data_IF_210562062309
#
_entry.id   IF_210562062309
#
_cell.length_a   1.000
_cell.length_b   1.000
_cell.length_c   1.000
_cell.angle_alpha   90.00
_cell.angle_beta   90.00
_cell.angle_gamma   90.00
#
_symmetry.space_group_name_H-M   'P 1'
#
loop_
_entity.id
_entity.type
_entity.pdbx_description
1 polymer ?
#
# COMPACT_ATOMS: atom_id res chain seq x y z
N UNK A 1 -26.26 15.04 -7.76
CA UNK A 1 -25.99 14.29 -6.53
C UNK A 1 -24.64 14.92 -6.22
N UNK A 2 -25.64 15.67 -4.74
CA UNK A 2 -24.33 16.81 -4.28
C UNK A 2 -23.77 16.19 -2.92
N UNK A 3 -22.83 16.56 -2.31
CA UNK A 3 -22.57 15.81 -1.07
C UNK A 3 -22.83 16.25 0.13
N UNK A 4 -23.77 15.57 0.89
CA UNK A 4 -24.58 15.57 2.07
C UNK A 4 -23.92 15.70 3.09
N UNK A 5 -22.74 14.82 3.29
CA UNK A 5 -22.30 14.33 4.39
C UNK A 5 -20.93 13.80 4.08
N UNK A 6 -19.98 14.25 5.16
CA UNK A 6 -18.41 13.34 4.98
C UNK A 6 -18.48 12.92 6.57
N UNK A 7 -18.28 11.76 6.81
CA UNK A 7 -17.89 11.49 8.18
C UNK A 7 -16.76 10.69 8.07
N UNK A 8 -16.08 10.76 8.58
CA UNK A 8 -14.77 9.74 9.24
C UNK A 8 -14.89 9.59 11.14
N UNK A 9 -14.69 8.33 11.30
CA UNK A 9 -14.56 7.48 12.50
C UNK A 9 -13.29 6.40 12.74
N UNK A 10 -12.85 6.20 13.78
CA UNK A 10 -11.91 5.24 14.09
C UNK A 10 -12.60 3.56 13.52
N UNK A 11 -11.84 2.92 12.99
CA UNK A 11 -12.37 1.55 12.81
C UNK A 11 -12.19 -0.05 12.91
N UNK A 12 -12.45 -0.54 13.57
CA UNK A 12 -11.03 -2.00 13.72
C UNK A 12 -10.44 -1.88 12.65
N UNK A 13 -9.24 -2.47 12.45
CA UNK A 13 -8.47 -2.49 11.13
C UNK A 13 -8.65 -3.89 10.20
N UNK A 14 -9.59 -3.47 8.91
CA UNK A 14 -10.09 -4.82 8.27
C UNK A 14 -8.90 -5.56 7.95
N UNK A 15 -7.59 -5.22 8.06
CA UNK A 15 -6.31 -6.00 7.52
C UNK A 15 -6.04 -6.63 8.91
N UNK A 16 -6.24 -6.28 9.49
CA UNK A 16 -5.65 -7.17 11.40
C UNK A 16 -6.34 -8.33 11.35
N UNK A 17 -7.46 -8.80 10.80
CA UNK A 17 -7.68 -10.55 10.82
C UNK A 17 -8.59 -10.40 11.92
N UNK A 18 -9.75 -10.03 11.71
CA UNK A 18 -10.81 -10.54 12.61
C UNK A 18 -12.41 -9.59 12.77
N UNK A 19 -12.99 -9.14 11.40
CA UNK A 19 -14.34 -8.31 11.20
C UNK A 19 -15.05 -9.16 10.64
N UNK A 20 -14.38 -10.45 9.96
CA UNK A 20 -15.94 -11.69 9.57
C UNK A 20 -15.62 -12.44 10.60
N UNK A 21 -16.94 -12.80 11.75
CA UNK A 21 -16.98 -14.04 12.24
C UNK A 21 -18.28 -14.70 11.51
N UNK A 22 -18.62 -15.11 10.84
CA UNK A 22 -19.51 -15.97 10.69
C UNK A 22 -19.45 -16.77 11.34
N UNK A 23 -20.13 -17.13 12.92
CA UNK A 23 -20.21 -17.61 14.15
C UNK A 23 -20.00 -18.89 13.62
N UNK A 24 -18.33 -19.80 14.17
CA UNK A 24 -17.91 -20.62 14.87
C UNK A 24 -16.64 -21.35 14.86
N UNK A 25 -15.41 -20.73 13.51
CA UNK A 25 -14.37 -20.97 13.27
C UNK A 25 -13.82 -19.19 13.98
N UNK A 26 -13.30 -19.32 15.03
CA UNK A 26 -12.47 -18.18 15.44
C UNK A 26 -11.06 -18.38 15.26
N UNK A 27 -10.78 -18.49 14.19
CA UNK A 27 -9.44 -18.95 13.66
C UNK A 27 -8.85 -17.38 13.68
N UNK A 28 -8.17 -17.01 15.29
CA UNK A 28 -7.21 -15.83 15.39
C UNK A 28 -6.35 -16.37 14.63
N UNK A 29 -6.27 -15.49 13.40
CA UNK A 29 -5.26 -15.08 12.45
C UNK A 29 -3.42 -14.71 13.25
N UNK A 30 -2.69 -15.82 13.80
CA UNK A 30 -2.08 -15.32 13.98
C UNK A 30 -1.10 -14.61 13.35
N UNK A 31 -0.41 -13.63 13.57
CA UNK A 31 0.26 -13.14 12.55
C UNK A 31 1.64 -13.51 12.44
N UNK A 32 1.93 -13.60 10.91
CA UNK A 32 3.30 -14.42 11.03
C UNK A 32 4.27 -13.46 11.98
N UNK A 33 5.30 -14.34 12.60
CA UNK A 33 6.58 -14.20 13.67
C UNK A 33 7.60 -13.13 13.30
N UNK A 34 7.37 -12.86 12.05
CA UNK A 34 8.33 -11.61 11.31
C UNK A 34 7.90 -10.06 11.38
N UNK A 35 6.81 -10.13 11.52
CA UNK A 35 5.86 -8.89 11.85
C UNK A 35 6.17 -8.22 13.30
N UNK A 36 6.01 -8.88 13.81
CA UNK A 36 5.89 -9.39 15.47
C UNK A 36 7.20 -9.30 16.33
N UNK A 37 7.48 -10.32 16.28
CA UNK A 37 8.56 -10.95 17.32
C UNK A 37 10.24 -11.30 16.48
N UNK A 38 10.07 -11.02 15.17
CA UNK A 38 11.46 -11.03 14.01
C UNK A 38 11.93 -9.49 14.27
N UNK A 39 13.62 -9.64 13.88
CA UNK A 39 14.37 -7.91 13.08
C UNK A 39 13.54 -8.03 11.84
N UNK A 40 13.28 -6.49 12.09
CA UNK A 40 13.23 -5.99 10.59
C UNK A 40 13.67 -4.60 11.07
N UNK A 41 14.65 -4.62 9.42
CA UNK A 41 15.23 -3.59 9.53
C UNK A 41 14.45 -1.98 9.37
N UNK A 42 14.31 -0.75 9.92
CA UNK A 42 13.60 0.25 10.49
C UNK A 42 14.18 1.38 10.53
N UNK A 43 13.28 2.38 10.52
CA UNK A 43 14.45 4.17 10.64
C UNK A 43 14.83 3.95 12.28
N UNK A 44 14.06 3.50 13.11
CA UNK A 44 14.31 3.22 14.36
C UNK A 44 15.59 2.64 15.47
N UNK A 45 16.11 1.75 14.13
CA UNK A 45 17.01 1.03 14.27
C UNK A 45 18.15 0.98 14.48
N UNK A 46 18.16 2.42 14.48
CA UNK A 46 20.12 3.50 15.01
C UNK A 46 19.70 3.65 16.83
N UNK A 47 18.59 3.42 17.40
CA UNK A 47 18.33 3.67 18.65
C UNK A 47 18.27 2.36 19.16
N UNK A 48 19.32 1.71 19.67
CA UNK A 48 19.25 0.41 20.76
C UNK A 48 18.06 -0.30 21.18
N UNK A 49 17.14 0.59 21.79
CA UNK A 49 16.12 0.33 21.88
C UNK A 49 14.78 -0.38 21.50
N UNK A 50 14.74 0.42 20.39
CA UNK A 50 13.97 0.08 19.56
C UNK A 50 14.42 -0.50 17.89
N UNK A 51 15.65 -1.53 18.17
CA UNK A 51 16.29 -1.76 16.62
C UNK A 51 15.56 -3.12 16.66
N UNK A 52 15.24 -3.85 17.53
CA UNK A 52 14.93 -5.36 17.23
C UNK A 52 13.77 -5.60 16.79
N UNK A 53 12.74 -4.85 17.53
CA UNK A 53 11.09 -4.67 17.20
C UNK A 53 10.29 -3.67 16.51
N UNK A 54 9.87 -4.17 14.97
CA UNK A 54 9.27 -2.28 15.17
C UNK A 54 7.86 -2.13 15.44
N UNK A 55 6.97 -3.03 16.34
CA UNK A 55 6.05 -3.00 17.27
C UNK A 55 6.55 -2.00 18.77
N UNK A 56 7.63 -2.17 18.89
CA UNK A 56 8.33 -1.15 19.84
C UNK A 56 8.30 0.84 19.93
N UNK A 57 7.79 0.74 18.58
CA UNK A 57 7.96 2.76 18.30
C UNK A 57 6.64 2.50 17.73
N UNK A 58 6.32 1.84 17.24
CA UNK A 58 4.87 1.19 16.21
C UNK A 58 4.20 2.21 16.46
N UNK A 59 3.00 3.19 15.90
CA UNK A 59 2.22 3.87 16.48
C UNK A 59 0.75 2.88 16.95
N UNK A 60 -0.24 2.75 17.74
CA UNK A 60 -1.59 2.31 18.05
C UNK A 60 -2.99 2.99 17.30
N UNK A 61 -2.52 3.92 16.36
CA UNK A 61 -3.53 4.15 15.52
C UNK A 61 -4.82 3.19 15.34
N UNK A 62 -6.15 3.74 15.45
CA UNK A 62 -6.87 2.82 14.62
C UNK A 62 -6.44 3.18 13.32
N UNK A 63 -7.47 2.14 12.46
CA UNK A 63 -7.87 2.62 10.83
C UNK A 63 -8.84 3.90 11.03
N UNK A 64 -9.33 4.18 9.76
CA UNK A 64 -9.98 5.64 9.75
C UNK A 64 -10.67 4.98 8.58
N UNK A 65 -12.05 4.90 8.80
CA UNK A 65 -13.42 4.85 8.02
C UNK A 65 -14.05 6.19 7.62
N UNK A 66 -14.10 5.97 6.12
CA UNK A 66 -14.94 7.27 5.73
C UNK A 66 -16.24 7.09 4.69
N UNK A 67 -17.21 7.91 4.94
CA UNK A 67 -18.04 7.60 4.58
C UNK A 67 -18.85 9.01 4.12
N UNK A 68 -18.72 9.00 2.65
CA UNK A 68 -19.36 11.14 2.00
C UNK A 68 -21.01 9.78 1.75
N UNK A 69 -22.19 10.76 1.73
CA UNK A 69 -23.28 10.87 1.70
C UNK A 69 -23.81 11.40 0.95
N UNK A 70 -24.58 11.36 -0.44
CA UNK A 70 -25.04 12.43 -1.42
C UNK A 70 -26.79 13.00 -0.75
N UNK A 71 -27.04 13.88 -1.44
CA UNK A 71 -28.68 14.15 -1.20
C UNK A 71 -29.47 13.22 -1.63
N UNK A 72 -29.59 12.49 -2.41
CA UNK A 72 -30.02 11.51 -2.94
C UNK A 72 -30.09 9.96 -2.17
N UNK A 73 -29.47 10.39 -1.28
CA UNK A 73 -29.16 9.12 -0.58
C UNK A 73 -28.27 8.42 -0.68
N UNK A 74 -27.22 8.13 -1.48
CA UNK A 74 -26.54 7.07 -2.33
C UNK A 74 -25.07 7.47 -1.54
N UNK A 75 -24.21 6.50 -0.94
CA UNK A 75 -23.00 6.88 -0.52
C UNK A 75 -22.10 5.96 -1.07
N UNK A 76 -20.63 6.41 -0.51
CA UNK A 76 -19.53 5.46 -0.66
C UNK A 76 -18.75 5.12 0.63
N UNK A 77 -17.48 4.35 0.69
CA UNK A 77 -17.16 3.82 1.57
C UNK A 77 -15.48 4.42 1.26
N UNK A 78 -14.61 4.75 2.35
CA UNK A 78 -13.13 4.83 1.70
C UNK A 78 -12.10 4.66 3.37
N UNK A 79 -11.57 3.52 2.94
CA UNK A 79 -10.63 3.59 4.52
C UNK A 79 -9.20 4.47 3.69
N UNK A 80 -8.40 4.83 5.11
CA UNK A 80 -7.29 5.46 5.69
C UNK A 80 -6.53 4.99 6.85
N UNK A 81 -6.17 5.93 7.32
CA UNK A 81 -4.81 5.24 8.33
C UNK A 81 -4.82 6.37 9.78
N UNK A 82 -4.11 6.02 10.85
CA UNK A 82 -3.74 7.12 11.30
C UNK A 82 -4.71 7.98 12.16
N UNK A 83 -6.06 7.09 12.04
CA UNK A 83 -7.14 7.70 13.51
C UNK A 83 -7.64 9.22 14.03
N UNK A 84 -7.39 9.38 15.42
CA UNK A 84 -7.65 10.96 15.53
C UNK A 84 -7.07 12.01 14.65
N UNK A 85 -6.26 12.47 14.15
CA UNK A 85 -5.41 13.29 13.54
C UNK A 85 -6.05 13.45 12.37
N UNK A 86 -6.23 12.24 11.37
CA UNK A 86 -6.70 12.23 10.20
C UNK A 86 -8.75 12.39 10.02
N UNK A 87 -9.36 11.76 11.00
CA UNK A 87 -10.63 12.05 11.37
C UNK A 87 -10.65 13.48 11.52
N UNK A 88 -10.03 14.02 12.28
CA UNK A 88 -10.05 15.83 12.62
C UNK A 88 -9.69 16.66 11.36
N UNK A 89 -8.87 15.90 10.72
CA UNK A 89 -8.69 16.52 9.75
C UNK A 89 -9.98 16.71 8.85
N UNK A 90 -10.98 15.10 8.58
CA UNK A 90 -11.57 15.27 7.65
C UNK A 90 -12.94 15.93 8.15
N UNK A 91 -13.21 15.90 9.37
CA UNK A 91 -14.80 16.14 10.27
C UNK A 91 -14.43 17.32 10.82
N UNK A 92 -13.34 18.08 10.43
CA UNK A 92 -13.30 19.53 11.53
C UNK A 92 -13.22 20.43 9.65
N UNK A 93 -12.30 19.77 9.48
CA UNK A 93 -11.63 20.99 8.17
C UNK A 93 -12.35 20.20 6.85
N UNK A 94 -11.72 19.23 6.05
CA UNK A 94 -12.00 19.07 4.62
C UNK A 94 -13.84 19.03 4.46
N UNK A 95 -14.17 17.79 5.16
CA UNK A 95 -15.53 17.64 4.73
C UNK A 95 -16.64 18.75 4.77
N UNK A 96 -16.13 19.61 5.84
CA UNK A 96 -17.26 20.94 5.85
C UNK A 96 -17.22 21.50 4.44
N UNK A 97 -16.13 21.98 3.85
CA UNK A 97 -15.66 22.68 2.40
C UNK A 97 -16.51 21.98 1.28
N UNK A 98 -16.55 21.08 1.60
CA UNK A 98 -16.52 19.90 0.59
C UNK A 98 -18.39 19.71 0.18
N UNK A 99 -19.54 20.38 1.31
CA UNK A 99 -20.83 20.11 1.51
C UNK A 99 -21.47 21.32 0.17
N UNK A 100 -22.31 20.26 -0.38
CA UNK A 100 -22.94 21.19 -1.78
C UNK A 100 -22.43 20.75 -2.80
N UNK A 101 -21.14 20.38 -2.65
CA UNK A 101 -20.21 20.21 -4.25
C UNK A 101 -20.80 18.85 -4.96
N UNK A 102 -20.45 18.79 -6.35
CA UNK A 102 -21.07 17.42 -7.21
C UNK A 102 -20.17 16.35 -6.59
N UNK A 103 -21.04 15.37 -5.82
CA UNK A 103 -20.13 14.01 -5.71
C UNK A 103 -19.31 13.62 -6.43
N UNK A 104 -19.70 13.47 -8.15
CA UNK A 104 -19.53 13.04 -8.74
C UNK A 104 -17.89 13.07 -9.73
N UNK A 105 -18.37 14.33 -8.99
CA UNK A 105 -16.95 15.64 -9.64
C UNK A 105 -15.03 15.17 -9.31
N UNK A 106 -14.93 13.92 -8.87
CA UNK A 106 -13.76 13.07 -8.15
C UNK A 106 -12.18 14.27 -8.51
N UNK A 107 -11.98 14.75 -9.74
CA UNK A 107 -11.09 15.64 -10.33
C UNK A 107 -11.10 16.70 -9.11
N UNK A 108 -12.42 17.40 -9.39
CA UNK A 108 -12.68 18.88 -8.67
C UNK A 108 -12.00 19.18 -7.36
N UNK A 109 -12.81 17.67 -6.75
CA UNK A 109 -13.11 17.29 -5.36
C UNK A 109 -11.71 16.90 -4.82
N UNK A 110 -11.00 16.49 -5.70
CA UNK A 110 -9.38 16.13 -5.42
C UNK A 110 -8.66 17.54 -4.91
N UNK A 111 -8.68 18.31 -6.55
CA UNK A 111 -8.15 19.60 -6.32
C UNK A 111 -8.23 20.40 -5.08
N UNK A 112 -9.76 20.69 -4.97
CA UNK A 112 -10.22 21.12 -3.57
C UNK A 112 -9.57 21.01 -2.56
N UNK A 113 -9.42 19.74 -2.37
CA UNK A 113 -8.82 18.93 -0.84
C UNK A 113 -7.39 18.95 -0.94
N UNK A 114 -6.53 19.30 -2.27
CA UNK A 114 -5.07 19.66 -2.34
C UNK A 114 -5.12 21.44 -2.00
N UNK A 115 -5.70 22.15 -2.44
CA UNK A 115 -5.88 23.18 -2.14
C UNK A 115 -6.44 23.77 -0.56
N UNK A 116 -7.38 23.59 0.07
CA UNK A 116 -7.59 23.51 1.28
C UNK A 116 -6.42 23.10 1.95
N UNK A 117 -5.68 22.11 1.96
CA UNK A 117 -4.59 21.53 2.51
C UNK A 117 -2.91 22.39 2.58
N UNK A 118 -2.83 22.95 1.51
CA UNK A 118 -1.38 23.32 1.14
C UNK A 118 -1.17 24.05 2.12
N UNK A 119 -1.63 25.40 2.56
CA UNK A 119 -1.01 26.42 3.53
C UNK A 119 -0.38 25.64 5.10
N UNK A 120 -0.74 24.20 5.17
CA UNK A 120 -0.24 23.51 5.97
C UNK A 120 0.53 21.73 5.32
N UNK A 121 0.43 22.32 4.05
CA UNK A 121 1.20 20.71 3.24
C UNK A 121 0.32 19.85 2.88
N UNK A 122 -0.03 19.47 1.58
CA UNK A 122 -0.93 18.25 1.52
C UNK A 122 -0.42 17.04 1.67
N UNK A 123 1.08 16.52 2.14
CA UNK A 123 1.83 15.68 2.51
C UNK A 123 1.61 15.06 3.73
N UNK A 124 1.30 13.72 3.84
CA UNK A 124 1.59 13.08 5.33
C UNK A 124 0.19 12.79 5.66
N UNK A 125 -0.40 12.90 7.11
CA UNK A 125 -1.50 13.16 7.44
C UNK A 125 -2.60 13.81 6.70
N UNK A 126 -2.53 14.79 5.71
CA UNK A 126 -3.26 15.82 5.14
C UNK A 126 -3.45 14.65 3.87
N UNK A 127 -2.37 14.20 3.23
CA UNK A 127 -2.82 13.10 2.20
C UNK A 127 -3.65 11.40 2.90
N UNK A 128 -3.27 11.14 4.02
CA UNK A 128 -4.04 10.40 4.34
C UNK A 128 -5.62 10.68 4.11
N UNK A 129 -5.88 11.69 4.64
CA UNK A 129 -7.25 12.27 4.90
C UNK A 129 -8.06 12.64 3.69
N UNK A 130 -7.49 13.04 2.61
CA UNK A 130 -7.63 13.01 1.19
C UNK A 130 -7.58 11.91 0.59
N UNK A 131 -7.03 10.55 1.30
CA UNK A 131 -6.84 9.48 0.90
C UNK A 131 -8.30 8.86 1.04
N UNK A 132 -8.59 9.05 2.32
CA UNK A 132 -10.02 8.18 2.72
C UNK A 132 -11.13 9.35 1.75
N UNK A 133 -11.17 10.20 1.74
CA UNK A 133 -12.48 11.28 1.08
C UNK A 133 -12.38 10.37 -0.35
N UNK A 134 -11.28 10.57 -0.75
CA UNK A 134 -11.30 10.21 -2.23
C UNK A 134 -12.23 9.08 -2.80
N UNK A 135 -11.47 8.17 -1.98
CA UNK A 135 -11.30 6.58 -1.76
C UNK A 135 -13.39 6.44 -1.76
N UNK A 136 -14.06 7.11 -1.13
CA UNK A 136 -15.18 6.88 -0.68
C UNK A 136 -16.03 7.85 -1.83
N UNK A 137 -15.42 8.05 -2.20
CA UNK A 137 -16.19 8.97 -3.54
C UNK A 137 -16.25 9.14 -4.85
N UNK A 138 -14.65 7.58 -5.05
CA UNK A 138 -15.19 7.11 -6.30
C UNK A 138 -15.83 5.64 -5.98
N UNK A 139 -16.04 5.11 -4.74
CA UNK A 139 -17.01 3.86 -4.45
C UNK A 139 -18.54 4.51 -4.54
N UNK A 140 -18.83 5.63 -4.29
CA UNK A 140 -20.10 6.49 -4.26
C UNK A 140 -20.42 6.64 -5.73
N UNK A 141 -19.71 7.31 -6.38
CA UNK A 141 -19.59 7.05 -8.48
C UNK A 141 -19.72 6.05 -8.71
N UNK A 142 -19.15 5.11 -8.40
CA UNK A 142 -19.38 3.51 -8.77
C UNK A 142 -20.51 2.81 -8.89
N UNK A 143 -21.55 2.72 -7.49
CA UNK A 143 -22.32 2.73 -7.43
C UNK A 143 -23.41 3.65 -7.75
N UNK A 144 -23.48 5.26 -7.65
CA UNK A 144 -24.78 5.94 -9.03
C UNK A 144 -24.63 5.42 -10.58
N UNK A 145 -23.10 5.16 -10.78
CA UNK A 145 -23.45 5.02 -12.20
C UNK A 145 -23.55 3.57 -12.80
N UNK A 146 -23.50 2.43 -11.90
CA UNK A 146 -23.50 0.95 -11.79
C UNK A 146 -22.67 0.37 -12.15
N UNK A 147 -21.18 0.78 -12.09
CA UNK A 147 -20.08 0.20 -12.98
C UNK A 147 -18.93 0.18 -11.66
N UNK A 148 -18.44 -1.06 -11.79
CA UNK A 148 -16.57 -0.98 -11.10
C UNK A 148 -15.92 0.13 -11.06
N UNK A 149 -15.31 0.47 -10.29
CA UNK A 149 -14.02 1.55 -10.27
C UNK A 149 -13.18 1.05 -11.58
N UNK A 150 -12.75 -0.11 -11.15
CA UNK A 150 -11.78 -0.14 -13.04
C UNK A 150 -12.68 0.32 -13.99
N UNK A 151 -13.87 0.19 -14.32
CA UNK A 151 -14.41 0.33 -15.70
C UNK A 151 -14.54 2.24 -16.09
N UNK A 152 -14.44 2.45 -14.76
CA UNK A 152 -14.64 4.32 -14.37
C UNK A 152 -13.65 4.56 -14.95
N UNK A 153 -12.04 3.85 -14.34
CA UNK A 153 -10.39 4.09 -14.67
C UNK A 153 -10.58 3.92 -16.03
N UNK A 154 -10.88 3.13 -17.02
CA UNK A 154 -10.89 3.04 -18.43
C UNK A 154 -10.92 1.82 -19.09
N UNK A 155 -11.41 0.68 -18.06
CA UNK A 155 -12.06 -0.44 -18.38
C UNK A 155 -10.82 -1.41 -17.74
N UNK A 156 -10.43 -3.05 -18.12
CA UNK A 156 -9.77 -3.69 -17.64
C UNK A 156 -8.61 -3.91 -17.98
N UNK A 157 -7.66 -3.89 -18.27
CA UNK A 157 -6.12 -3.70 -18.72
C UNK A 157 -5.66 -5.24 -18.78
N UNK A 158 -6.10 -6.10 -17.93
CA UNK A 158 -5.70 -7.54 -18.22
C UNK A 158 -7.21 -8.82 -17.82
N UNK A 159 -6.87 -9.58 -17.79
CA UNK A 159 -7.52 -10.53 -17.69
C UNK A 159 -7.85 -11.09 -16.25
N UNK A 160 -6.47 -10.72 -15.78
CA UNK A 160 -6.28 -11.32 -14.83
C UNK A 160 -5.17 -10.85 -13.71
N UNK A 161 -4.69 -10.43 -12.46
CA UNK A 161 -3.75 -9.80 -12.19
C UNK A 161 -2.80 -10.46 -11.65
N UNK A 162 -1.57 -10.12 -11.92
CA UNK A 162 -0.53 -11.35 -11.29
C UNK A 162 0.12 -10.63 -9.77
N UNK A 163 0.34 -11.53 -8.99
CA UNK A 163 0.57 -11.12 -7.20
C UNK A 163 2.07 -11.60 -6.94
N UNK A 164 2.80 -10.63 -6.19
CA UNK A 164 3.86 -11.41 -5.31
C UNK A 164 3.74 -11.14 -4.06
N UNK A 165 3.97 -12.24 -3.25
CA UNK A 165 3.49 -12.25 -1.95
C UNK A 165 4.73 -12.13 -1.30
N UNK A 166 4.01 -10.80 0.14
CA UNK A 166 5.15 -10.13 0.90
C UNK A 166 5.71 -10.37 2.24
N UNK A 167 6.40 -11.13 2.50
CA UNK A 167 6.99 -11.60 3.79
C UNK A 167 8.08 -12.42 3.68
N UNK A 168 8.24 -13.06 5.22
CA UNK A 168 9.51 -13.67 5.64
C UNK A 168 9.61 -15.28 5.18
N UNK A 169 8.37 -15.68 5.13
CA UNK A 169 7.73 -16.94 5.44
C UNK A 169 7.73 -17.69 3.67
N UNK A 170 9.47 -17.47 3.42
CA UNK A 170 9.01 -18.03 1.77
C UNK A 170 8.69 -19.39 1.18
N UNK A 171 8.62 -20.20 1.82
CA UNK A 171 8.38 -21.76 1.31
C UNK A 171 6.80 -21.69 1.42
N UNK A 172 6.06 -20.97 2.77
CA UNK A 172 4.68 -20.81 2.63
C UNK A 172 4.56 -19.92 1.96
N UNK A 173 5.27 -18.94 0.63
CA UNK A 173 4.37 -18.13 -0.28
C UNK A 173 4.43 -19.38 -1.67
N UNK A 174 5.61 -20.47 -1.63
CA UNK A 174 5.47 -21.06 -2.63
C UNK A 174 4.02 -22.23 -2.45
N UNK A 175 3.90 -22.88 -1.08
CA UNK A 175 2.79 -23.83 -1.38
C UNK A 175 1.74 -22.84 -1.87
N UNK A 176 1.42 -21.10 -1.30
CA UNK A 176 0.01 -20.91 -1.92
C UNK A 176 0.30 -20.52 -3.28
N UNK A 177 1.22 -20.70 -4.02
CA UNK A 177 1.28 -20.99 -5.31
C UNK A 177 1.50 -19.51 -5.94
N UNK A 178 2.35 -18.48 -5.66
CA UNK A 178 3.24 -17.44 -6.08
C UNK A 178 4.28 -17.86 -6.53
N UNK A 179 4.46 -17.05 -7.89
CA UNK A 179 5.48 -17.06 -8.39
C UNK A 179 6.93 -16.27 -8.19
N UNK A 180 6.32 -15.13 -7.59
CA UNK A 180 7.37 -14.31 -7.15
C UNK A 180 7.25 -13.80 -5.65
N UNK A 181 8.40 -13.42 -4.72
CA UNK A 181 8.39 -13.07 -3.18
C UNK A 181 9.04 -11.83 -2.81
N UNK A 182 8.75 -11.09 -2.01
CA UNK A 182 9.37 -10.12 -1.45
C UNK A 182 9.63 -10.26 0.01
N UNK A 183 11.16 -10.29 0.62
CA UNK A 183 11.49 -10.63 2.16
C UNK A 183 11.43 -8.72 2.34
N UNK A 184 11.20 -9.00 4.13
CA UNK A 184 11.20 -7.95 5.12
C UNK A 184 13.40 -7.74 5.74
N UNK A 185 13.84 -6.69 4.83
CA UNK A 185 14.80 -7.06 5.53
C UNK A 185 15.35 -6.76 6.74
N UNK A 186 16.09 -7.97 7.69
CA UNK A 186 16.25 -7.76 9.32
C UNK A 186 17.05 -7.15 9.48
N UNK A 187 18.39 -6.55 8.80
CA UNK A 187 19.27 -5.94 9.29
C UNK A 187 19.46 -4.58 8.43
N UNK A 188 20.06 -3.55 9.16
CA UNK A 188 20.45 -2.30 8.38
C UNK A 188 21.70 -1.27 9.09
N UNK A 189 21.83 -0.23 8.37
CA UNK A 189 23.27 0.57 8.89
C UNK A 189 23.62 0.57 9.83
N UNK A 190 22.52 0.55 11.16
CA UNK A 190 22.48 0.60 12.88
C UNK A 190 23.17 -0.78 13.12
N UNK A 191 23.37 -1.77 12.44
CA UNK A 191 23.89 -2.99 13.09
C UNK A 191 24.93 -3.69 12.23
N UNK A 192 25.85 -2.25 11.85
CA UNK A 192 27.45 -2.29 11.15
C UNK A 192 27.42 -3.45 10.51
N UNK A 193 28.74 -3.69 10.20
CA UNK A 193 29.38 -4.12 9.09
C UNK A 193 29.07 -5.88 8.90
N UNK A 194 28.55 -6.65 10.58
CA UNK A 194 28.18 -7.79 10.24
C UNK A 194 26.67 -8.04 9.69
N UNK A 195 26.03 -7.25 9.29
CA UNK A 195 24.54 -6.83 9.37
C UNK A 195 24.91 -7.16 7.60
N UNK A 196 25.83 -7.14 6.76
CA UNK A 196 25.57 -7.10 5.21
C UNK A 196 26.24 -8.82 5.07
N UNK A 197 26.39 -9.52 5.94
CA UNK A 197 26.95 -10.98 6.51
C UNK A 197 25.53 -11.88 6.21
N UNK A 198 24.97 -11.29 7.65
CA UNK A 198 23.41 -11.49 7.90
C UNK A 198 22.86 -11.66 6.89
N UNK A 199 22.41 -10.18 6.31
CA UNK A 199 21.28 -10.25 5.00
C UNK A 199 21.65 -10.98 3.66
N UNK A 200 23.11 -11.34 3.24
CA UNK A 200 23.36 -12.02 2.28
C UNK A 200 23.11 -13.75 2.40
N UNK A 201 23.23 -13.86 3.71
CA UNK A 201 23.21 -15.22 4.23
C UNK A 201 21.35 -15.31 4.31
N UNK A 202 20.74 -14.56 4.76
CA UNK A 202 19.18 -14.64 4.86
C UNK A 202 19.05 -14.47 3.47
N UNK A 203 19.14 -13.51 2.47
CA UNK A 203 18.53 -13.43 0.94
C UNK A 203 19.19 -15.00 -0.27
N UNK A 204 20.18 -15.39 0.56
CA UNK A 204 20.78 -16.34 0.02
C UNK A 204 19.94 -17.65 0.16
N UNK A 205 19.51 -18.43 1.72
CA UNK A 205 18.89 -19.33 2.24
C UNK A 205 17.11 -18.95 1.59
N UNK A 206 17.02 -17.77 1.11
CA UNK A 206 15.51 -17.79 0.55
C UNK A 206 15.50 -17.75 -1.07
N UNK A 207 16.75 -17.70 -1.49
CA UNK A 207 17.00 -18.18 -2.96
C UNK A 207 17.30 -19.75 -3.35
N UNK A 208 17.86 -19.91 -2.08
CA UNK A 208 18.47 -21.50 -2.22
C UNK A 208 16.79 -22.21 -2.14
N UNK A 209 15.90 -21.45 -1.18
CA UNK A 209 14.43 -22.39 -0.42
C UNK A 209 13.60 -22.21 -2.29
N UNK A 210 13.59 -20.82 -2.73
CA UNK A 210 12.86 -20.57 -3.92
C UNK A 210 13.08 -21.30 -5.36
N UNK A 211 14.59 -21.45 -5.43
CA UNK A 211 14.94 -22.47 -6.72
C UNK A 211 15.24 -20.37 -7.62
N UNK A 212 15.95 -20.65 -8.88
CA UNK A 212 16.50 -19.69 -9.84
C UNK A 212 15.48 -19.08 -10.34
N UNK A 213 14.00 -19.59 -10.40
CA UNK A 213 13.00 -19.03 -10.94
C UNK A 213 11.76 -18.96 -10.76
N UNK A 214 11.74 -18.60 -9.45
CA UNK A 214 10.97 -17.52 -8.75
C UNK A 214 11.85 -16.08 -8.58
N UNK A 215 11.00 -14.87 -8.95
CA UNK A 215 11.47 -13.67 -8.34
C UNK A 215 11.17 -13.56 -6.85
N UNK A 216 12.81 -12.38 -6.56
CA UNK A 216 13.09 -12.54 -5.14
C UNK A 216 13.21 -10.96 -5.28
N UNK A 217 12.69 -10.25 -4.42
CA UNK A 217 12.95 -8.72 -3.88
C UNK A 217 13.06 -8.34 -2.72
N UNK A 218 14.00 -7.07 -2.26
CA UNK A 218 14.25 -7.02 -0.60
C UNK A 218 13.45 -5.98 -0.55
N UNK A 219 12.77 -5.55 0.74
CA UNK A 219 12.23 -4.49 1.06
C UNK A 219 13.60 -4.37 2.48
N UNK A 220 13.88 -2.95 2.14
CA UNK A 220 14.86 -2.51 3.11
C UNK A 220 13.79 -1.29 4.24
N UNK A 221 12.72 -0.97 4.13
CA UNK A 221 12.29 -0.24 4.87
C UNK A 221 13.12 1.42 5.57
N UNK A 222 13.54 1.78 4.62
CA UNK A 222 14.17 2.99 5.22
C UNK A 222 15.37 3.08 6.26
N UNK A 223 15.92 1.90 6.04
CA UNK A 223 16.87 1.07 7.36
C UNK A 223 18.30 1.78 6.64
N UNK A 224 18.58 2.04 5.30
CA UNK A 224 19.85 2.33 4.98
C UNK A 224 20.47 3.67 4.70
N UNK A 225 21.43 3.56 4.98
CA UNK A 225 22.28 5.48 4.02
C UNK A 225 23.01 4.50 2.86
N UNK A 226 23.10 5.56 1.98
CA UNK A 226 23.46 5.00 0.64
C UNK A 226 24.89 4.31 0.23
N UNK A 227 25.75 4.25 1.57
CA UNK A 227 27.01 3.73 1.40
C UNK A 227 26.93 1.90 1.83
N UNK A 228 25.80 1.59 3.05
CA UNK A 228 25.24 0.31 3.05
C UNK A 228 24.58 -0.52 2.00
N UNK A 229 23.44 0.27 1.46
CA UNK A 229 22.22 0.20 0.60
C UNK A 229 23.77 -0.70 -0.67
N UNK A 230 24.39 0.33 -1.41
CA UNK A 230 25.20 -0.25 -2.02
C UNK A 230 26.41 -1.12 -2.28
N UNK A 231 26.91 -1.31 -1.00
CA UNK A 231 27.78 -2.72 -0.20
C UNK A 231 26.76 -3.75 -0.43
N UNK A 232 25.69 -3.51 0.06
CA UNK A 232 24.61 -4.97 0.08
C UNK A 232 24.24 -5.36 -1.14
N UNK A 233 24.05 -3.95 -2.13
CA UNK A 233 23.35 -4.70 -3.60
C UNK A 233 24.89 -5.06 -3.98
N UNK A 234 26.02 -5.28 -4.54
CA UNK A 234 27.30 -5.70 -4.54
C UNK A 234 26.91 -7.34 -4.25
N UNK A 235 27.25 -7.73 -2.89
CA UNK A 235 27.02 -8.77 -2.39
C UNK A 235 25.87 -9.13 -2.77
N UNK A 236 24.49 -8.66 -3.06
CA UNK A 236 23.50 -9.34 -3.33
C UNK A 236 23.49 -9.62 -4.68
N UNK A 237 24.18 -9.72 -5.54
CA UNK A 237 24.29 -9.54 -6.79
C UNK A 237 23.73 -10.90 -7.44
N UNK A 238 24.87 -12.02 -6.80
CA UNK A 238 24.74 -13.54 -7.15
C UNK A 238 23.22 -14.08 -7.05
N UNK A 239 22.38 -13.39 -5.85
CA UNK A 239 21.21 -14.04 -5.91
C UNK A 239 19.88 -13.41 -7.15
N UNK A 240 20.58 -12.18 -8.03
CA UNK A 240 19.30 -11.85 -8.72
C UNK A 240 18.21 -10.97 -7.92
N UNK A 241 18.09 -10.46 -7.58
CA UNK A 241 16.83 -9.91 -7.02
C UNK A 241 16.51 -9.03 -7.92
N UNK A 242 15.41 -8.85 -8.20
CA UNK A 242 14.08 -8.35 -9.23
C UNK A 242 14.55 -6.65 -8.63
N UNK A 243 14.39 -6.35 -7.45
CA UNK A 243 14.44 -5.00 -6.97
C UNK A 243 15.14 -4.89 -5.65
N UNK A 244 15.50 -3.66 -5.16
CA UNK A 244 16.13 -3.36 -3.99
C UNK A 244 14.32 -2.40 -3.73
N UNK A 245 13.62 -2.50 -2.41
CA UNK A 245 13.09 -1.30 -2.23
C UNK A 245 13.48 -0.60 -1.33
N UNK A 246 12.73 0.54 -0.63
CA UNK A 246 12.29 1.21 0.31
C UNK A 246 13.84 1.93 0.81
N UNK A 247 14.75 1.94 0.20
CA UNK A 247 16.30 1.68 1.07
C UNK A 247 16.36 3.47 2.11
N UNK A 248 16.29 4.28 1.48
CA UNK A 248 16.60 5.46 1.91
C UNK A 248 15.33 6.13 2.67
N UNK A 249 15.51 7.06 3.38
CA UNK A 249 13.79 7.65 4.12
C UNK A 249 13.59 8.69 2.67
N UNK A 250 12.08 9.02 2.47
CA UNK A 250 11.21 9.35 1.82
C UNK A 250 11.94 10.72 1.63
N UNK A 251 12.27 11.63 2.45
CA UNK A 251 12.54 13.47 2.16
C UNK A 251 14.09 13.37 1.62
N UNK A 252 14.67 12.62 1.57
CA UNK A 252 16.41 12.72 1.11
C UNK A 252 16.45 12.15 -0.19
N UNK A 253 15.70 13.10 -1.18
CA UNK A 253 15.88 12.99 -2.81
C UNK A 253 17.37 13.32 -3.21
N UNK A 254 18.12 13.76 -2.50
CA UNK A 254 19.22 13.95 -2.75
C UNK A 254 20.11 12.50 -2.80
N UNK A 255 19.54 11.92 -1.58
CA UNK A 255 20.56 10.41 -1.36
C UNK A 255 19.99 9.50 -2.48
N UNK A 256 18.64 9.01 -2.84
CA UNK A 256 18.11 8.85 -3.91
C UNK A 256 19.01 8.67 -4.72
N UNK A 257 19.40 10.36 -5.45
CA UNK A 257 20.01 10.52 -6.72
C UNK A 257 21.43 9.52 -6.60
N UNK A 258 22.25 10.19 -5.60
CA UNK A 258 23.27 9.22 -5.18
C UNK A 258 23.63 7.90 -5.30
N UNK A 259 22.22 7.27 -4.64
CA UNK A 259 22.12 5.34 -4.77
C UNK A 259 21.90 5.20 -6.39
N UNK A 260 20.92 6.06 -7.22
CA UNK A 260 20.69 5.48 -8.55
C UNK A 260 21.90 6.01 -9.13
N UNK A 261 23.16 6.61 -9.16
CA UNK A 261 23.76 6.82 -9.67
C UNK A 261 24.99 5.64 -9.02
N UNK A 262 25.38 5.40 -8.14
CA UNK A 262 26.30 4.33 -7.91
C UNK A 262 25.36 2.51 -8.43
N UNK A 263 24.33 2.52 -8.26
CA UNK A 263 23.61 1.03 -8.37
C UNK A 263 22.72 1.25 -10.01
N UNK A 264 23.65 1.78 -11.28
CA UNK A 264 23.08 1.93 -12.20
C UNK A 264 22.37 0.73 -12.78
N UNK A 265 22.63 -0.19 -12.15
CA UNK A 265 22.52 -2.14 -13.20
C UNK A 265 21.26 -2.71 -12.08
N UNK A 266 21.06 -1.97 -10.59
CA UNK A 266 20.06 -2.91 -9.92
C UNK A 266 18.91 -1.81 -9.86
N UNK A 267 17.90 -2.97 -10.16
CA UNK A 267 16.16 -1.72 -10.21
C UNK A 267 15.91 -1.43 -8.59
N UNK A 268 15.73 -0.26 -8.50
CA UNK A 268 15.16 0.15 -7.66
C UNK A 268 13.80 0.63 -7.43
N UNK A 269 13.08 -0.09 -6.20
CA UNK A 269 11.82 0.82 -5.94
C UNK A 269 11.87 1.44 -4.88
N UNK A 270 10.21 2.25 -5.03
CA UNK A 270 10.38 2.97 -3.51
C UNK A 270 8.79 3.96 -3.81
N UNK A 271 8.12 4.18 -2.65
CA UNK A 271 6.92 5.30 -3.07
C UNK A 271 5.73 4.84 -1.80
N UNK A 272 6.39 4.08 -1.01
CA UNK A 272 4.98 3.82 -0.15
C UNK A 272 4.37 4.58 0.71
N UNK A 273 6.05 5.50 1.14
CA UNK A 273 5.86 6.55 2.13
C UNK A 273 6.34 8.32 1.48
N UNK A 274 6.16 8.12 -0.35
CA UNK A 274 5.93 9.65 -0.92
C UNK A 274 4.72 9.88 -0.73
N UNK A 275 4.60 10.92 -0.73
CA UNK A 275 2.87 11.67 -0.55
C UNK A 275 2.50 12.77 -1.78
N UNK A 276 1.19 12.82 -2.68
CA UNK A 276 1.12 13.87 -3.44
C UNK A 276 2.23 12.93 -5.13
N UNK A 277 1.09 13.64 -5.92
CA UNK A 277 1.95 12.94 -7.10
C UNK A 277 3.13 13.76 -7.39
N UNK A 278 3.35 15.12 -6.86
CA UNK A 278 4.67 16.05 -7.24
C UNK A 278 5.85 15.27 -6.57
N UNK A 279 5.98 14.66 -5.81
CA UNK A 279 7.07 13.99 -5.44
C UNK A 279 7.21 13.01 -6.52
N UNK A 280 7.04 12.05 -6.87
CA UNK A 280 6.65 11.15 -8.23
C UNK A 280 7.05 11.89 -9.40
N UNK A 281 6.43 12.90 -9.41
CA UNK A 281 6.79 14.18 -11.00
C UNK A 281 8.76 14.30 -10.45
N UNK A 282 8.87 14.69 -9.68
CA UNK A 282 10.11 14.77 -9.39
C UNK A 282 11.61 13.96 -9.30
N UNK A 283 10.80 12.89 -8.60
CA UNK A 283 11.28 11.15 -8.69
C UNK A 283 11.47 10.87 -10.32
N UNK A 284 10.53 11.12 -11.10
CA UNK A 284 10.60 10.60 -12.64
C UNK A 284 11.25 11.23 -13.25
N UNK A 285 11.44 12.73 -12.94
CA UNK A 285 12.16 13.75 -14.20
C UNK A 285 13.89 13.17 -13.72
N UNK A 286 14.46 12.86 -12.38
CA UNK A 286 15.53 12.66 -12.01
C UNK A 286 15.85 10.93 -12.03
N UNK A 287 15.00 10.40 -12.39
CA UNK A 287 15.31 8.71 -12.57
C UNK A 287 15.23 8.04 -11.33
N UNK A 288 15.19 8.41 -10.53
CA UNK A 288 16.29 7.80 -9.27
C UNK A 288 15.59 6.62 -8.75
N UNK A 289 15.10 6.25 -8.95
CA UNK A 289 14.08 4.80 -9.25
C UNK A 289 13.08 4.35 -10.19
N UNK A 290 12.99 2.77 -10.77
CA UNK A 290 12.83 2.26 -11.81
C UNK A 290 11.06 1.53 -11.69
N UNK A 291 10.85 1.76 -10.22
CA UNK A 291 9.07 1.09 -9.90
C UNK A 291 8.34 2.48 -9.17
N UNK A 292 7.81 3.04 -9.51
CA UNK A 292 6.82 3.22 -8.09
C UNK A 292 5.73 2.55 -7.76
N UNK A 293 5.92 2.73 -5.89
CA UNK A 293 5.34 2.04 -5.09
C UNK A 293 4.41 3.00 -3.96
N UNK A 294 3.26 4.05 -5.01
CA UNK A 294 2.23 4.17 -4.21
C UNK A 294 1.50 3.58 -2.79
N UNK A 295 1.24 4.11 -2.14
CA UNK A 295 -0.15 3.34 -1.03
C UNK A 295 -1.19 4.02 -1.63
N UNK A 296 -2.01 3.64 -2.18
CA UNK A 296 -3.60 4.32 -2.49
C UNK A 296 -4.49 4.98 -0.98
N UNK A 297 -4.05 4.13 -0.31
CA UNK A 297 -5.29 4.92 0.92
C UNK A 297 -4.49 5.44 1.68
N UNK A 298 -2.53 5.99 1.09
CA UNK A 298 -1.99 7.30 1.84
C UNK A 298 -1.65 8.39 1.07
N UNK A 299 -1.69 8.34 -0.24
CA UNK A 299 -1.40 9.15 -0.98
C UNK A 299 -1.66 10.47 -1.60
N UNK A 300 -3.03 10.02 -1.00
CA UNK A 300 -4.28 10.84 -1.83
C UNK A 300 -5.41 10.43 -2.08
N UNK A 301 -5.36 8.95 -2.72
CA UNK A 301 -6.40 7.95 -2.80
C UNK A 301 -6.26 7.53 -4.34
N UNK A 302 -7.23 7.43 -4.66
CA UNK A 302 -7.49 6.47 -6.70
C UNK A 302 -6.74 7.56 -7.81
N UNK A 303 -7.85 8.96 -7.23
CA UNK A 303 -7.39 10.16 -8.16
C UNK A 303 -6.44 10.64 -7.69
N UNK A 304 -5.24 10.33 -6.97
CA UNK A 304 -3.59 10.84 -7.43
C UNK A 304 -3.24 9.96 -7.91
N UNK A 305 -3.65 8.17 -7.26
CA UNK A 305 -3.13 6.81 -8.30
C UNK A 305 -2.69 7.07 -10.05
N UNK A 306 -3.61 7.53 -10.01
CA UNK A 306 -4.11 7.73 -11.06
C UNK A 306 -3.01 8.78 -12.02
N UNK A 307 -2.74 9.99 -11.46
CA UNK A 307 -2.02 11.27 -11.69
C UNK A 307 -0.10 10.58 -12.15
N UNK A 308 -0.24 9.67 -10.86
CA UNK A 308 1.35 9.19 -10.85
C UNK A 308 1.40 7.97 -11.97
N UNK A 309 0.42 7.29 -12.21
CA UNK A 309 0.63 5.90 -13.07
C UNK A 309 0.59 6.85 -14.39
N UNK A 310 0.12 8.00 -14.67
CA UNK A 310 0.32 8.97 -16.08
C UNK A 310 1.64 9.67 -16.00
N UNK A 311 2.38 9.81 -15.08
CA UNK A 311 3.60 10.77 -14.95
C UNK A 311 4.29 9.34 -15.40
N UNK A 312 4.85 8.20 -14.27
CA UNK A 312 5.41 6.72 -14.43
C UNK A 312 5.29 6.31 -15.89
N UNK A 313 4.24 6.51 -17.22
CA UNK A 313 3.99 5.66 -18.16
C UNK A 313 4.54 6.31 -18.86
N UNK A 314 4.49 8.09 -18.76
CA UNK A 314 5.39 9.08 -19.75
C UNK A 314 6.82 8.95 -19.66
N UNK A 315 7.00 8.37 -18.62
CA UNK A 315 8.53 8.11 -18.27
C UNK A 315 9.18 7.08 -18.27
N UNK A 316 8.44 6.23 -18.93
CA UNK A 316 8.80 4.80 -18.78
C UNK A 316 8.69 4.16 -17.52
N UNK A 317 8.50 4.23 -16.94
CA UNK A 317 8.32 3.82 -15.31
C UNK A 317 7.32 2.37 -14.86
N UNK A 318 7.15 1.78 -13.96
CA UNK A 318 6.00 0.99 -13.87
C UNK A 318 5.83 1.40 -12.46
N UNK A 319 4.48 1.34 -12.62
CA UNK A 319 3.64 1.64 -10.88
C UNK A 319 3.40 -0.10 -10.08
N UNK A 320 3.47 0.00 -8.73
CA UNK A 320 2.82 -1.16 -8.30
C UNK A 320 2.25 -0.27 -6.88
N UNK A 321 1.64 -0.58 -7.01
CA UNK A 321 0.61 0.09 -5.20
C UNK A 321 1.46 -0.93 -4.58
N UNK A 322 1.84 0.02 -3.38
CA UNK A 322 1.98 -1.21 -2.20
C UNK A 322 1.01 -1.51 -1.25
N UNK A 323 1.30 -2.78 -0.90
CA UNK A 323 0.20 -3.58 0.10
C UNK A 323 -1.35 -3.64 -1.43
N UNK A 324 -1.15 -3.19 -2.70
CA UNK A 324 -2.77 -2.76 -3.74
C UNK A 324 -3.35 -4.15 -3.70
N UNK A 325 -2.90 -5.49 -3.34
CA UNK A 325 -3.90 -6.29 -3.66
C UNK A 325 -4.31 -6.63 -2.12
N UNK A 326 -3.95 -5.97 -1.06
CA UNK A 326 -4.97 -6.34 0.36
C UNK A 326 -6.10 -5.52 0.64
N UNK A 327 -6.39 -4.99 -0.63
CA UNK A 327 -7.84 -3.61 -0.55
C UNK A 327 -8.06 -3.93 -1.91
N UNK A 328 -9.64 -3.57 -1.89
CA UNK A 328 -10.23 -3.34 -3.28
C UNK A 328 -10.16 -2.24 -3.88
N UNK A 329 -9.70 -0.88 -3.12
CA UNK A 329 -8.91 -0.17 -3.85
C UNK A 329 -7.64 -0.27 -5.06
N UNK A 330 -6.81 -0.99 -4.22
CA UNK A 330 -5.58 -1.18 -4.81
C UNK A 330 -5.86 -2.27 -5.94
N UNK A 331 -7.00 -3.05 -5.37
CA UNK A 331 -7.12 -4.38 -6.40
C UNK A 331 -7.70 -3.60 -8.13
N UNK A 332 -8.39 -2.26 -7.94
CA UNK A 332 -9.22 -2.55 -9.02
C UNK A 332 -8.19 -1.07 -10.06
N UNK A 333 -7.48 -0.54 -8.87
CA UNK A 333 -6.63 0.44 -9.73
C UNK A 333 -5.60 -0.79 -10.52
N UNK A 334 -5.00 -1.84 -9.37
CA UNK A 334 -3.65 -2.47 -10.52
C UNK A 334 -4.43 -3.00 -11.73
N UNK A 335 -5.64 -3.40 -11.64
CA UNK A 335 -6.54 -3.84 -13.00
C UNK A 335 -6.92 -3.40 -13.99
N UNK A 336 -7.19 -1.80 -13.84
CA UNK A 336 -7.39 -0.92 -14.78
C UNK A 336 -5.82 -0.45 -15.46
N UNK A 337 -4.69 0.09 -14.60
CA UNK A 337 -3.64 0.45 -15.08
C UNK A 337 -2.94 -0.24 -15.88
N UNK A 338 -2.25 -0.03 -17.05
CA UNK A 338 -1.75 -0.60 -17.80
C UNK A 338 -0.43 -1.19 -17.79
N UNK A 339 0.40 0.30 -17.04
CA UNK A 339 1.88 0.20 -16.85
C UNK A 339 1.86 -0.84 -14.99
N UNK A 340 0.80 -1.07 -14.48
CA UNK A 340 0.96 -1.57 -13.15
C UNK A 340 0.53 -2.99 -13.68
N UNK A 341 1.89 -3.78 -14.11
CA UNK A 341 1.23 -5.10 -14.11
C UNK A 341 1.54 -6.01 -12.77
N UNK A 342 2.33 -5.97 -11.95
CA UNK A 342 2.22 -6.57 -10.70
C UNK A 342 1.68 -6.34 -9.87
N UNK A 343 1.05 -6.89 -8.71
CA UNK A 343 0.45 -6.57 -7.72
C UNK A 343 0.75 -7.20 -6.70
N UNK A 344 1.23 -6.32 -5.24
CA UNK A 344 1.31 -6.47 -3.90
C UNK A 344 0.56 -7.36 -3.30
N UNK A 345 0.95 -8.53 -2.46
CA UNK A 345 0.25 -9.38 -1.69
C UNK A 345 0.80 -9.58 -0.39
N UNK A 346 0.24 -8.49 0.87
CA UNK A 346 0.98 -9.11 2.10
C UNK A 346 0.42 -10.12 2.52
N UNK A 347 1.05 -11.14 2.57
CA UNK A 347 0.62 -12.34 3.43
C UNK A 347 0.18 -11.83 5.14
N UNK A 348 -0.79 -12.10 5.46
CA UNK A 348 -0.83 -11.37 6.99
C UNK A 348 -1.12 -12.47 7.94
N UNK A 349 -1.06 -13.94 7.55
CA UNK A 349 -0.97 -14.59 8.02
C UNK A 349 0.38 -15.50 8.56
N UNK A 350 0.29 -16.69 9.63
CA UNK A 350 1.28 -17.75 9.74
C UNK A 350 1.70 -18.17 8.91
N UNK A 351 2.66 -19.34 8.30
CA UNK A 351 2.06 -20.48 7.98
C UNK A 351 0.99 -21.42 8.13
N UNK A 352 0.75 -22.07 6.98
CA UNK A 352 -0.38 -23.18 7.32
C UNK A 352 -2.18 -22.88 7.65
N UNK A 353 -2.14 -21.33 7.52
CA UNK A 353 -3.23 -20.67 7.63
C UNK A 353 -3.72 -20.12 6.25
N UNK A 354 -5.20 -20.78 5.49
CA UNK A 354 -5.57 -19.87 4.13
C UNK A 354 -5.91 -18.83 4.01
N UNK A 355 -5.11 -18.41 3.42
CA UNK A 355 -5.15 -16.52 2.89
C UNK A 355 -7.14 -16.03 3.11
N UNK A 356 -8.28 -16.59 3.04
CA UNK A 356 -8.92 -16.83 2.67
C UNK A 356 -9.65 -16.09 4.45
N UNK A 357 -8.62 -16.55 4.99
CA UNK A 357 -8.84 -16.47 6.61
C UNK A 357 -7.67 -15.28 7.21
N UNK A 358 -7.04 -15.12 6.23
CA UNK A 358 -5.88 -13.74 7.37
C UNK A 358 -6.06 -12.38 6.39
N UNK A 359 -6.95 -12.17 5.39
CA UNK A 359 -6.52 -11.19 4.81
C UNK A 359 -8.08 -10.91 4.60
N UNK A 360 -9.15 -10.24 5.25
CA UNK A 360 -10.76 -10.30 4.91
C UNK A 360 -10.80 -8.82 4.64
N UNK A 361 -10.65 -8.37 4.06
CA UNK A 361 -11.18 -6.49 3.51
C UNK A 361 -12.25 -7.23 2.71
N UNK A 362 -13.74 -6.29 2.90
CA UNK A 362 -14.73 -6.75 2.33
C UNK A 362 -14.64 -6.22 0.81
N UNK A 363 -14.90 -7.11 0.04
CA UNK A 363 -15.36 -6.61 -2.03
C UNK A 363 -13.41 -7.15 -2.08
N UNK A 364 -12.30 -7.73 -0.96
CA UNK A 364 -11.30 -7.85 -2.11
C UNK A 364 -11.30 -9.31 -2.47
N UNK A 365 -10.47 -9.55 -3.26
CA UNK A 365 -10.44 -11.12 -4.36
C UNK A 365 -8.95 -11.60 -3.20
N UNK A 366 -9.37 -12.91 -3.37
CA UNK A 366 -8.26 -13.46 -2.40
C UNK A 366 -7.68 -14.07 -3.74
N UNK A 367 -5.90 -13.64 -4.01
CA UNK A 367 -5.38 -14.77 -4.78
C UNK A 367 -5.48 -16.07 -4.97
N UNK A 368 -5.52 -16.69 -5.99
CA UNK A 368 -5.02 -18.18 -7.01
C UNK A 368 -4.50 -18.64 -7.67
N UNK A 369 -3.41 -19.14 -6.81
CA UNK A 369 -2.48 -19.49 -8.01
C UNK A 369 -1.13 -18.55 -8.38
N UNK A 370 -1.33 -17.12 -7.37
CA UNK A 370 -0.31 -16.01 -7.74
C UNK A 370 -1.27 -14.90 -8.45
N UNK A 371 -2.60 -15.03 -8.51
CA UNK A 371 -3.37 -13.93 -9.49
C UNK A 371 -4.82 -13.50 -8.84
N UNK A 372 -5.15 -12.42 -9.07
CA UNK A 372 -6.43 -12.07 -8.63
C UNK A 372 -7.29 -11.71 -9.59
N UNK A 373 -8.90 -11.82 -9.66
CA UNK A 373 -9.59 -11.65 -10.70
C UNK A 373 -10.39 -10.55 -9.67
N UNK A 374 -10.59 -9.20 -10.15
CA UNK A 374 -11.36 -8.48 -9.28
C UNK A 374 -12.98 -8.59 -9.76
N UNK A 375 -13.54 -8.10 -8.48
CA UNK A 375 -15.10 -8.09 -8.46
C UNK A 375 -15.40 -6.71 -9.53
N UNK A 376 -16.73 -7.25 -10.28
CA UNK A 376 -17.63 -6.54 -10.93
C UNK A 376 -18.51 -5.85 -10.88
N UNK A 377 -18.84 -5.88 -9.00
CA UNK A 377 -19.77 -5.11 -8.04
C UNK A 377 -19.63 -3.86 -8.67
N UNK A 378 -20.48 -2.96 -8.76
CA UNK A 378 -20.33 -1.77 -8.82
C UNK A 378 -19.71 -0.85 -7.50
N UNK A 379 -18.97 -0.15 -7.47
CA UNK A 379 -18.10 0.79 -6.85
C UNK A 379 -16.60 -0.23 -6.30
N UNK A 380 -16.53 -0.17 -5.25
CA UNK A 380 -14.86 -1.60 -5.17
C UNK A 380 -15.58 -2.79 -5.15
N UNK A 381 -16.72 -2.81 -5.08
CA UNK A 381 -17.72 -4.29 -4.41
C UNK A 381 -17.49 -4.48 -3.10
N UNK A 382 -17.57 -3.71 -2.67
CA UNK A 382 -17.68 -4.16 -0.88
C UNK A 382 -18.54 -5.03 -0.40
N UNK A 383 -19.61 -4.92 -0.84
CA UNK A 383 -20.65 -5.79 -0.64
C UNK A 383 -21.76 -5.11 0.92
N UNK A 384 -21.20 -4.31 1.62
CA UNK A 384 -21.35 -3.61 2.91
C UNK A 384 -22.38 -2.87 2.65
N UNK A 385 -23.38 -3.32 3.89
CA UNK A 385 -24.27 -2.33 4.21
C UNK A 385 -23.95 -0.96 4.65
N UNK A 386 -24.76 -0.11 4.96
CA UNK A 386 -24.43 1.54 5.59
C UNK A 386 -24.34 0.78 7.02
N UNK A 387 -25.02 0.20 7.92
CA UNK A 387 -24.92 0.12 9.07
C UNK A 387 -24.13 -1.39 9.41
N UNK A 388 -23.76 -2.45 8.75
CA UNK A 388 -22.53 -3.05 8.96
C UNK A 388 -21.07 -2.55 9.12
N UNK A 389 -21.10 -1.12 7.97
CA UNK A 389 -20.03 -0.20 8.23
C UNK A 389 -19.80 0.49 9.13
N UNK A 390 -20.94 1.28 10.06
CA UNK A 390 -21.55 1.58 10.97
C UNK A 390 -20.87 0.71 12.36
N UNK A 391 -21.67 -0.43 12.21
CA UNK A 391 -20.72 -1.23 12.92
C UNK A 391 -19.68 -1.61 13.30
N UNK A 392 -18.44 -1.20 12.15
CA UNK A 392 -17.20 -1.34 12.82
C UNK A 392 -16.73 0.15 13.46
N UNK A 393 -17.03 0.80 13.82
CA UNK A 393 -16.88 2.05 14.97
C UNK A 393 -16.63 1.08 16.07
N UNK A 394 -15.44 1.96 16.62
CA UNK A 394 -14.50 1.50 18.04
C UNK A 394 -15.33 2.69 18.59
#
# INVERSE_FOLDING_TARGET
>A
VKIKSIEAFAITNPIAGGIYDEGKDKVTARRPPWTKDAEVANPMSRYPRYKALRSSWNNAFPAVGVIVTADDGSWGFGVTGYGQPTISLINDHIGPLLHEENALATEKLWDMMMRITSPYSSSGLASYAISGIDLALWDLKGKVLKLPVYELAGGAARDKQFCYATGNDTDWHMELGFKATKLACPYGTADGLEALDKNETFVGKARELIGPHVELMLDCWMAFDVEFAVRLAHRLKPFNLKWMEDCLIPEDHTSHKALRERLPWQTLATGEHWYTPYTFFEAAKDRVVDIFQPDINWVGGFTAVQKITAIADASGLEVICHAGMNTPYGQHFNYSAPNSRWGEYFVGGAPGIPLKHTNNYPGMAVPKDGYVVVSDEPGFGHGLSKDAIEKMAL
#
